data_IF_594043740184
#
_entry.id   IF_594043740184
#
_cell.length_a   1.000
_cell.length_b   1.000
_cell.length_c   1.000
_cell.angle_alpha   90.00
_cell.angle_beta   90.00
_cell.angle_gamma   90.00
#
_symmetry.space_group_name_H-M   'P 1'
#
loop_
_entity.id
_entity.type
_entity.pdbx_description
1 polymer ?
#
# COMPACT_ATOMS: atom_id res chain seq x y z
N UNK A 1 -21.88 -12.52 6.72
CA UNK A 1 -20.54 -13.36 5.85
C UNK A 1 -20.57 -13.07 4.59
N UNK A 2 -21.16 -12.05 3.57
CA UNK A 2 -21.25 -12.12 2.66
C UNK A 2 -19.96 -10.71 2.26
N UNK A 3 -19.89 -9.85 3.16
CA UNK A 3 -19.35 -8.80 3.34
C UNK A 3 -17.82 -8.66 2.97
N UNK A 4 -17.50 -9.63 3.62
CA UNK A 4 -15.68 -10.33 3.80
C UNK A 4 -14.83 -10.58 2.60
N UNK A 5 -16.26 -11.66 1.90
CA UNK A 5 -15.58 -12.53 0.61
C UNK A 5 -15.65 -11.17 -0.44
N UNK A 6 -16.21 -10.34 -0.60
CA UNK A 6 -16.70 -9.41 -1.58
C UNK A 6 -15.35 -8.35 -1.37
N UNK A 7 -14.84 -8.11 -0.10
CA UNK A 7 -13.20 -7.55 0.17
C UNK A 7 -12.82 -8.34 -0.29
N UNK A 8 -12.48 -9.47 0.03
CA UNK A 8 -11.23 -10.27 -0.69
C UNK A 8 -11.40 -10.43 -2.10
N UNK A 9 -12.66 -10.77 -2.78
CA UNK A 9 -12.67 -10.80 -4.36
C UNK A 9 -12.41 -8.95 -4.85
N UNK A 10 -12.49 -8.35 -4.01
CA UNK A 10 -12.15 -6.76 -4.91
C UNK A 10 -10.77 -6.62 -5.00
N UNK A 11 -10.45 -7.11 -4.03
CA UNK A 11 -8.55 -7.17 -3.73
C UNK A 11 -7.69 -8.16 -4.62
N UNK A 12 -8.15 -9.05 -5.27
CA UNK A 12 -7.72 -9.67 -6.71
C UNK A 12 -8.30 -9.15 -8.11
N UNK A 13 -8.72 -8.19 -7.97
CA UNK A 13 -9.27 -7.36 -8.90
C UNK A 13 -7.39 -6.84 -9.85
N UNK A 14 -7.43 -7.46 -11.17
CA UNK A 14 -6.67 -6.11 -11.88
C UNK A 14 -6.32 -5.21 -11.81
N UNK A 15 -5.26 -4.38 -10.95
CA UNK A 15 -4.76 -3.24 -11.00
C UNK A 15 -5.38 -2.31 -9.54
N UNK A 16 -5.71 -3.33 -8.70
CA UNK A 16 -5.94 -3.16 -7.31
C UNK A 16 -5.02 -2.71 -6.46
N UNK A 17 -3.92 -3.45 -6.77
CA UNK A 17 -2.62 -2.83 -6.26
C UNK A 17 -2.11 -1.66 -6.55
N UNK A 18 -2.26 -0.92 -8.03
CA UNK A 18 -2.03 0.38 -8.90
C UNK A 18 -2.94 1.42 -7.65
N UNK A 19 -4.34 0.43 -7.72
CA UNK A 19 -5.02 1.99 -7.03
C UNK A 19 -4.81 2.32 -5.31
N UNK A 20 -4.37 1.25 -4.50
CA UNK A 20 -3.78 1.09 -3.29
C UNK A 20 -2.33 2.03 -3.16
N UNK A 21 -1.39 1.93 -4.28
CA UNK A 21 -0.44 2.87 -4.31
C UNK A 21 -0.94 3.77 -4.83
N UNK A 22 -1.27 4.11 -5.32
CA UNK A 22 -1.78 5.86 -5.59
C UNK A 22 -2.81 5.98 -4.27
N UNK A 23 -3.54 5.95 -3.65
CA UNK A 23 -3.48 5.92 -2.48
C UNK A 23 -2.42 6.60 -1.78
N UNK A 24 -1.83 5.62 -1.56
CA UNK A 24 -0.46 5.87 -0.51
C UNK A 24 0.70 6.91 -0.78
N UNK A 25 0.59 7.32 -2.50
CA UNK A 25 0.94 8.48 -2.72
C UNK A 25 0.42 9.49 -2.65
N UNK A 26 -0.96 9.49 -2.18
CA UNK A 26 -2.06 10.65 -2.27
C UNK A 26 -1.42 10.87 -0.46
N UNK A 27 -1.49 9.57 0.36
CA UNK A 27 -1.64 9.66 1.81
C UNK A 27 -0.14 10.31 2.13
N UNK A 28 1.07 10.39 1.22
CA UNK A 28 2.37 10.86 1.43
C UNK A 28 2.34 12.17 1.42
N UNK A 29 1.75 12.43 0.07
CA UNK A 29 1.28 14.57 -0.52
C UNK A 29 0.52 15.05 0.95
N UNK A 30 -0.11 14.27 1.74
CA UNK A 30 -0.79 14.71 2.80
C UNK A 30 -0.25 14.43 4.11
N UNK A 31 0.69 14.40 4.17
CA UNK A 31 1.97 14.18 5.37
C UNK A 31 1.42 13.32 5.97
N UNK A 32 0.73 12.54 5.63
CA UNK A 32 -0.02 10.71 6.42
C UNK A 32 0.75 9.67 6.08
N UNK A 33 2.54 9.97 6.83
CA UNK A 33 3.19 8.67 6.43
C UNK A 33 3.09 7.70 6.43
N UNK A 34 2.32 7.71 7.90
CA UNK A 34 1.59 5.91 8.51
C UNK A 34 0.98 5.64 8.00
N UNK A 35 -0.20 6.19 7.18
CA UNK A 35 -0.96 5.55 6.25
C UNK A 35 -0.44 5.33 5.05
N UNK A 36 0.15 6.04 4.22
CA UNK A 36 1.37 5.86 2.87
C UNK A 36 1.91 4.52 3.43
N UNK A 37 2.30 4.56 4.01
CA UNK A 37 3.57 3.22 4.39
C UNK A 37 2.39 1.42 4.46
N UNK A 38 1.37 1.90 5.22
CA UNK A 38 0.28 0.91 5.15
C UNK A 38 -0.19 0.49 3.62
N UNK A 39 -0.41 1.50 3.22
CA UNK A 39 -1.05 1.45 1.60
C UNK A 39 0.06 0.99 0.55
N UNK A 40 1.80 1.42 0.84
CA UNK A 40 2.46 1.07 -0.53
C UNK A 40 2.85 -0.60 0.18
N UNK A 41 2.60 -1.40 1.35
CA UNK A 41 2.56 -2.29 2.29
C UNK A 41 1.76 -3.50 1.24
N UNK A 42 -0.23 -2.84 1.51
CA UNK A 42 -0.81 -3.90 0.94
C UNK A 42 -0.43 -3.76 -1.01
N UNK A 43 -0.27 -2.88 -1.30
CA UNK A 43 -0.01 -2.88 -2.84
C UNK A 43 1.48 -3.91 -3.02
N UNK A 44 2.31 -4.11 -1.90
CA UNK A 44 3.37 -5.43 -2.34
C UNK A 44 2.73 -6.80 -1.85
N UNK A 45 1.71 -6.70 -0.98
CA UNK A 45 1.11 -7.76 -0.26
C UNK A 45 0.48 -8.27 -1.51
N UNK A 46 -0.45 -7.55 -2.37
CA UNK A 46 -1.20 -7.71 -3.41
C UNK A 46 -0.41 -7.89 -4.69
N UNK A 47 0.66 -7.49 -4.92
CA UNK A 47 2.00 -7.73 -6.31
C UNK A 47 3.34 -7.59 -5.45
N UNK A 48 3.72 -8.51 -5.55
CA UNK A 48 5.14 -8.55 -4.32
C UNK A 48 5.99 -8.02 -5.48
N UNK A 49 6.55 -8.01 -6.75
CA UNK A 49 6.93 -7.44 -7.78
C UNK A 49 7.05 -5.91 -8.40
N UNK A 50 6.11 -5.49 -7.60
CA UNK A 50 5.88 -3.83 -7.92
C UNK A 50 6.49 -2.86 -7.02
N UNK A 51 7.57 -2.56 -7.83
CA UNK A 51 8.77 -1.91 -7.48
C UNK A 51 8.39 -0.62 -7.13
N UNK A 52 7.59 0.13 -7.47
CA UNK A 52 7.02 1.04 -7.54
C UNK A 52 6.87 1.67 -5.82
N UNK A 53 5.90 0.21 -5.29
CA UNK A 53 5.56 0.07 -3.99
C UNK A 53 6.38 0.28 -3.03
N UNK A 54 7.51 -0.82 -3.57
CA UNK A 54 8.69 -0.96 -2.96
C UNK A 54 9.61 0.48 -2.90
N UNK A 55 10.12 1.09 -3.55
CA UNK A 55 10.31 2.57 -3.75
C UNK A 55 10.19 3.64 -2.54
N UNK A 56 8.32 3.39 -2.91
CA UNK A 56 7.47 4.46 -1.72
C UNK A 56 8.09 4.17 -0.48
N UNK A 57 7.99 2.22 0.01
CA UNK A 57 8.54 2.29 1.64
C UNK A 57 10.00 2.61 1.43
N UNK A 58 11.03 2.67 0.99
CA UNK A 58 12.37 3.18 1.23
C UNK A 58 12.74 4.39 1.36
N UNK A 59 12.00 5.03 0.92
CA UNK A 59 12.05 6.37 0.78
C UNK A 59 11.26 7.07 2.42
N UNK A 60 9.91 6.22 2.26
CA UNK A 60 9.52 6.42 3.96
C UNK A 60 10.13 5.91 5.01
N UNK A 61 10.72 5.01 4.87
CA UNK A 61 11.80 4.62 5.74
C UNK A 61 13.19 5.31 5.89
N UNK A 62 13.77 6.05 5.06
CA UNK A 62 14.63 6.77 4.87
C UNK A 62 14.32 7.96 5.73
N UNK A 63 12.78 8.45 5.85
CA UNK A 63 12.36 9.89 6.10
C UNK A 63 12.20 9.22 7.93
N UNK A 64 12.30 8.17 8.44
CA UNK A 64 12.35 7.75 10.20
C UNK A 64 11.48 7.38 10.01
N UNK A 65 10.09 6.94 9.04
CA UNK A 65 8.70 6.60 9.25
C UNK A 65 9.18 5.20 9.45
N UNK A 66 8.47 4.54 10.73
CA UNK A 66 8.23 2.87 11.07
C UNK A 66 7.51 2.19 9.96
N UNK A 67 8.11 1.60 8.67
CA UNK A 67 8.09 0.61 7.72
C UNK A 67 7.92 -0.81 8.60
N UNK A 68 8.17 -0.85 9.79
CA UNK A 68 8.37 -2.26 10.56
C UNK A 68 6.79 -2.82 11.49
N UNK A 69 6.16 -3.32 10.55
CA UNK A 69 4.91 -4.83 11.64
C UNK A 69 4.17 -4.58 12.32
N UNK A 70 3.20 -5.25 12.77
CA UNK A 70 2.96 -6.78 12.19
C UNK A 70 2.57 -6.86 10.31
#
# INVERSE_FOLDING_TARGET
QAHADFDKAYRLLPGYHQAVFNRGVANERLGRLDSAAADYREALDLKPDFELAALGLQRLSDQGVRVGAP
#
